data_IF_706509381623
#
_entry.id   IF_706509381623
#
_cell.length_a   1.000
_cell.length_b   1.000
_cell.length_c   1.000
_cell.angle_alpha   90.00
_cell.angle_beta   90.00
_cell.angle_gamma   90.00
#
_symmetry.space_group_name_H-M   'P 1'
#
loop_
_entity.id
_entity.type
_entity.pdbx_description
1 polymer ?
#
# COMPACT_ATOMS: atom_id res chain seq x y z
N UNK A 1 -11.58 3.54 33.73
CA UNK A 1 -10.22 4.09 33.44
C UNK A 1 -10.41 5.11 34.60
N UNK A 2 -8.83 5.71 34.91
CA UNK A 2 -8.69 7.52 35.51
C UNK A 2 -8.56 9.00 34.82
N UNK A 3 -9.48 9.47 34.75
CA UNK A 3 -9.71 10.96 34.04
C UNK A 3 -8.42 11.27 33.80
N UNK A 4 -7.35 11.39 34.98
CA UNK A 4 -6.05 12.20 35.14
C UNK A 4 -5.59 11.43 34.01
N UNK A 5 -5.07 10.31 34.28
CA UNK A 5 -4.52 9.59 32.89
C UNK A 5 -5.04 9.69 31.55
N UNK A 6 -6.20 9.88 31.29
CA UNK A 6 -6.93 10.68 29.70
C UNK A 6 -6.56 12.07 29.13
N UNK A 7 -6.90 12.86 30.60
CA UNK A 7 -6.35 14.09 29.94
C UNK A 7 -5.04 14.87 30.20
N UNK A 8 -4.20 13.49 30.75
CA UNK A 8 -2.37 13.38 30.70
C UNK A 8 -2.13 13.06 29.29
N UNK A 9 -3.01 12.05 28.33
CA UNK A 9 -2.66 11.51 27.12
C UNK A 9 -2.77 12.92 26.04
N UNK A 10 -4.16 13.28 26.21
CA UNK A 10 -4.37 14.72 25.23
C UNK A 10 -3.11 15.42 25.50
N UNK A 11 -2.89 16.09 26.04
CA UNK A 11 -2.06 17.13 26.45
C UNK A 11 -0.55 16.96 25.93
N UNK A 12 0.04 15.17 26.44
CA UNK A 12 1.33 14.98 25.93
C UNK A 12 0.84 14.79 24.45
N UNK A 13 0.13 14.00 23.70
CA UNK A 13 -0.17 13.59 22.00
C UNK A 13 -0.45 15.60 21.69
N UNK A 14 -1.15 15.91 22.07
CA UNK A 14 -0.90 17.71 21.53
C UNK A 14 0.19 17.98 21.41
N UNK A 15 0.96 18.07 22.42
CA UNK A 15 2.86 18.40 22.65
C UNK A 15 3.50 17.73 21.20
N UNK A 16 3.29 16.61 21.42
CA UNK A 16 4.15 15.72 20.43
C UNK A 16 3.96 16.20 19.30
N UNK A 17 3.05 16.24 18.48
CA UNK A 17 2.02 16.60 17.47
C UNK A 17 2.50 18.36 16.74
N UNK A 18 2.58 18.68 17.35
CA UNK A 18 2.96 20.27 17.28
C UNK A 18 4.17 20.69 17.04
N UNK A 19 5.29 19.34 17.75
CA UNK A 19 7.01 19.58 17.37
C UNK A 19 7.71 18.89 16.44
N UNK A 20 6.76 17.62 16.20
CA UNK A 20 7.39 16.59 15.47
C UNK A 20 8.16 16.89 13.99
N UNK A 21 8.76 16.74 13.52
CA UNK A 21 9.06 16.91 12.50
C UNK A 21 8.77 15.50 11.37
N UNK A 22 7.97 16.14 9.83
CA UNK A 22 7.23 14.78 9.15
C UNK A 22 7.91 15.23 7.96
N UNK A 23 8.17 13.70 7.04
CA UNK A 23 8.25 13.72 5.74
C UNK A 23 6.68 13.85 4.58
N UNK A 24 5.99 14.98 4.77
CA UNK A 24 4.59 15.41 3.95
C UNK A 24 4.92 14.11 2.87
N UNK A 25 3.27 13.48 2.75
CA UNK A 25 2.75 12.66 2.44
C UNK A 25 2.58 13.51 1.06
N UNK A 26 2.67 13.03 -0.44
CA UNK A 26 1.55 13.18 -1.80
C UNK A 26 0.41 12.82 -1.70
N UNK A 27 -0.45 13.14 -0.40
CA UNK A 27 -2.13 12.87 0.02
C UNK A 27 -2.13 13.92 0.48
N UNK A 28 -3.38 14.29 -0.59
CA UNK A 28 -4.63 15.75 -0.52
C UNK A 28 -5.78 15.20 -0.13
N UNK A 29 -6.29 15.56 1.53
CA UNK A 29 -7.59 14.96 1.89
C UNK A 29 -8.45 16.55 2.30
N UNK A 30 -9.79 16.40 1.94
CA UNK A 30 -10.34 17.39 2.22
C UNK A 30 -10.91 17.46 3.85
N UNK A 31 -10.72 19.04 4.35
CA UNK A 31 -11.49 19.36 4.81
C UNK A 31 -12.58 18.92 5.69
N UNK A 32 -13.36 19.12 4.90
CA UNK A 32 -15.01 18.59 5.17
C UNK A 32 -15.55 17.06 5.22
N UNK A 33 -14.30 16.44 5.08
CA UNK A 33 -14.10 14.92 4.76
C UNK A 33 -14.39 13.96 6.08
N UNK A 34 -14.36 12.85 6.55
CA UNK A 34 -13.69 11.95 7.54
C UNK A 34 -13.31 10.91 6.79
N UNK A 35 -12.01 10.46 7.24
CA UNK A 35 -11.04 9.21 6.76
C UNK A 35 -10.94 8.18 7.90
N UNK A 36 -10.82 7.36 7.19
CA UNK A 36 -10.43 5.69 7.80
C UNK A 36 -9.07 5.39 7.22
N UNK A 37 -7.97 5.61 7.39
CA UNK A 37 -6.34 5.41 7.11
C UNK A 37 -6.40 3.66 7.26
N UNK A 38 -6.32 2.95 5.89
CA UNK A 38 -5.86 1.74 6.34
C UNK A 38 -4.30 1.42 5.57
N UNK A 39 -3.93 0.19 5.89
CA UNK A 39 -2.21 -0.14 4.74
C UNK A 39 -1.31 -0.93 5.90
N UNK A 40 -0.24 -1.16 5.70
CA UNK A 40 0.33 -1.96 6.28
C UNK A 40 0.84 -1.22 7.38
N UNK A 41 1.25 -2.26 8.43
CA UNK A 41 2.34 -1.85 9.69
C UNK A 41 3.23 -1.38 9.49
N UNK A 42 3.32 0.13 9.99
CA UNK A 42 4.73 0.85 9.66
C UNK A 42 4.63 1.79 8.32
N UNK A 43 3.90 1.58 7.62
CA UNK A 43 3.38 2.51 6.22
C UNK A 43 3.32 3.88 6.49
N UNK A 44 3.58 4.40 7.95
CA UNK A 44 3.35 5.47 7.86
C UNK A 44 1.58 6.28 8.19
N UNK A 45 0.54 5.49 8.65
CA UNK A 45 -0.74 5.78 9.19
C UNK A 45 -0.85 7.13 10.33
N UNK A 46 -0.09 7.11 11.31
CA UNK A 46 -0.04 7.60 12.25
C UNK A 46 0.57 9.28 12.03
N UNK A 47 1.57 8.83 11.19
CA UNK A 47 1.93 10.38 10.76
C UNK A 47 1.57 10.85 9.72
N UNK A 48 0.22 10.42 8.96
CA UNK A 48 -0.54 10.61 7.74
C UNK A 48 -1.48 11.49 8.69
N UNK A 49 -1.95 11.27 10.09
CA UNK A 49 -2.48 11.82 10.56
C UNK A 49 -1.76 13.44 11.37
N UNK A 50 -0.96 13.30 11.98
CA UNK A 50 0.04 13.94 12.15
C UNK A 50 0.06 15.36 10.91
N UNK A 51 0.51 15.01 9.88
CA UNK A 51 0.51 16.20 8.81
C UNK A 51 -0.70 16.81 8.61
N UNK A 52 -2.19 15.54 8.77
CA UNK A 52 -3.21 16.43 8.49
C UNK A 52 -3.25 17.69 10.33
N UNK A 53 -3.34 16.79 11.26
CA UNK A 53 -3.15 18.05 12.31
C UNK A 53 -2.16 19.14 11.93
N UNK A 54 -0.87 18.76 11.51
CA UNK A 54 -0.56 20.17 10.90
C UNK A 54 -1.02 20.97 10.25
N UNK A 55 -1.56 20.24 9.05
CA UNK A 55 -1.87 21.25 8.25
C UNK A 55 -3.32 21.84 8.55
N UNK A 56 -4.11 21.34 9.42
CA UNK A 56 -5.19 22.18 10.21
C UNK A 56 -4.41 23.38 11.08
N UNK A 57 -3.52 23.24 12.14
CA UNK A 57 -2.63 24.56 12.70
C UNK A 57 -2.17 25.71 11.53
N UNK A 58 -1.75 25.22 10.35
CA UNK A 58 -1.56 25.54 9.07
C UNK A 58 -2.75 26.97 8.85
N UNK A 59 -3.72 26.43 8.56
CA UNK A 59 -4.83 27.01 8.21
C UNK A 59 -5.63 27.90 9.47
N UNK A 60 -5.01 27.93 10.61
CA UNK A 60 -5.68 28.79 11.99
C UNK A 60 -6.46 28.10 12.69
N UNK A 61 -6.43 26.82 12.87
CA UNK A 61 -7.47 26.25 13.87
C UNK A 61 -6.14 26.01 15.42
N UNK A 62 -6.52 26.50 16.52
CA UNK A 62 -5.92 26.05 17.37
C UNK A 62 -5.69 24.55 18.12
N UNK A 63 -4.13 24.16 18.47
CA UNK A 63 -3.83 22.88 18.83
C UNK A 63 -4.99 22.13 20.28
N UNK A 64 -5.79 22.88 20.87
CA UNK A 64 -7.58 22.86 21.69
C UNK A 64 -8.06 22.55 20.91
N UNK A 65 -8.37 22.35 19.16
CA UNK A 65 -9.22 21.80 19.00
C UNK A 65 -9.07 20.32 18.44
N UNK A 66 -8.09 20.32 18.76
CA UNK A 66 -7.65 18.49 18.19
C UNK A 66 -7.50 17.51 19.23
N UNK A 67 -8.31 16.18 19.47
CA UNK A 67 -8.35 15.43 20.24
C UNK A 67 -7.27 14.34 19.20
N UNK A 68 -6.24 13.98 19.62
CA UNK A 68 -5.61 12.90 19.27
C UNK A 68 -5.30 11.74 20.32
N UNK A 69 -5.50 10.78 20.11
CA UNK A 69 -5.93 10.06 20.90
C UNK A 69 -5.47 8.38 20.21
N UNK A 70 -4.16 7.82 20.94
CA UNK A 70 -3.32 6.40 20.42
C UNK A 70 -3.91 5.18 21.26
N UNK A 71 -4.58 4.56 20.49
CA UNK A 71 -5.21 3.25 21.39
C UNK A 71 -4.62 2.23 21.57
N UNK A 72 -2.87 2.38 20.88
CA UNK A 72 -1.95 1.06 21.04
C UNK A 72 -1.12 1.54 23.08
N UNK A 73 -1.45 3.00 23.03
CA UNK A 73 -0.52 3.60 24.28
C UNK A 73 -0.99 2.11 25.94
N UNK A 74 0.10 1.83 26.54
CA UNK A 74 0.35 0.90 27.32
C UNK A 74 -0.56 1.09 28.56
N UNK A 75 -0.86 2.80 28.90
CA UNK A 75 -1.92 3.00 29.69
C UNK A 75 -2.82 2.63 29.59
N UNK A 76 -3.42 2.45 28.60
CA UNK A 76 -5.01 1.99 27.98
C UNK A 76 -4.94 0.63 28.16
N UNK A 77 -4.09 -0.48 28.24
CA UNK A 77 -4.34 -1.87 27.99
C UNK A 77 -5.84 -2.38 28.68
N UNK A 78 -6.94 -1.90 29.40
CA UNK A 78 -8.17 -1.95 30.22
C UNK A 78 -9.09 -1.29 29.57
N UNK A 79 -8.87 -0.13 28.67
CA UNK A 79 -10.38 0.37 28.13
C UNK A 79 -10.89 -0.22 27.23
N UNK A 80 -12.38 0.02 27.45
CA UNK A 80 -13.73 -0.50 27.23
C UNK A 80 -14.52 0.62 26.32
N UNK A 81 -14.96 0.09 25.67
CA UNK A 81 -16.86 0.92 24.63
C UNK A 81 -16.95 1.41 25.81
N UNK A 82 -17.42 1.25 26.31
CA UNK A 82 -17.76 2.11 27.39
C UNK A 82 -16.93 3.53 28.28
N UNK A 83 -15.52 3.38 28.23
CA UNK A 83 -14.60 4.21 28.37
C UNK A 83 -14.28 5.29 27.04
N UNK A 84 -14.97 4.81 25.82
CA UNK A 84 -14.66 5.74 24.79
C UNK A 84 -15.45 7.31 25.18
N UNK A 85 -16.52 7.37 25.57
CA UNK A 85 -17.37 8.46 26.17
C UNK A 85 -16.63 9.19 27.00
N UNK A 86 -15.75 8.96 27.95
CA UNK A 86 -14.84 9.25 28.76
C UNK A 86 -13.53 10.15 28.17
N UNK A 87 -13.38 9.88 27.44
CA UNK A 87 -12.07 10.34 26.61
C UNK A 87 -12.86 12.24 26.18
N UNK A 88 -13.81 11.88 25.62
CA UNK A 88 -14.81 12.84 25.17
C UNK A 88 -15.05 14.11 26.58
N UNK A 89 -15.47 13.58 27.65
CA UNK A 89 -15.55 14.01 28.45
C UNK A 89 -14.22 14.70 29.20
N UNK A 90 -13.26 14.27 29.11
CA UNK A 90 -11.94 14.78 29.80
C UNK A 90 -11.88 15.73 29.04
N UNK A 91 -11.90 15.57 27.71
CA UNK A 91 -11.57 16.79 26.55
C UNK A 91 -12.19 17.80 27.00
N UNK A 92 -13.81 17.62 27.10
CA UNK A 92 -14.71 19.05 27.45
C UNK A 92 -14.67 19.83 28.74
N UNK A 93 -13.85 18.86 29.14
CA UNK A 93 -13.32 19.59 31.09
C UNK A 93 -11.83 19.99 30.80
N UNK A 94 -11.36 19.93 29.61
CA UNK A 94 -10.01 20.74 29.46
C UNK A 94 -9.97 21.63 28.55
N UNK A 95 -10.98 21.78 27.21
CA UNK A 95 -11.19 22.70 26.64
C UNK A 95 -13.08 23.20 26.48
N UNK A 96 -13.10 24.13 25.82
CA UNK A 96 -14.82 24.80 25.59
C UNK A 96 -14.19 24.77 23.87
N UNK A 97 -13.36 23.96 23.50
CA UNK A 97 -13.58 24.14 21.52
C UNK A 97 -13.87 22.66 21.16
N UNK A 98 -14.68 22.25 20.38
CA UNK A 98 -15.33 21.40 20.04
C UNK A 98 -14.36 20.29 18.94
N UNK A 99 -14.01 19.21 19.60
CA UNK A 99 -12.98 18.88 18.87
C UNK A 99 -13.06 18.30 17.32
N UNK A 100 -12.12 17.84 17.04
CA UNK A 100 -11.58 17.39 15.66
C UNK A 100 -11.20 15.98 16.35
N UNK A 101 -11.59 14.93 15.89
CA UNK A 101 -10.88 13.41 16.29
C UNK A 101 -9.92 12.76 15.83
N UNK A 102 -9.11 12.25 16.04
CA UNK A 102 -8.32 11.57 15.74
C UNK A 102 -7.94 9.97 16.36
N UNK A 103 -8.45 8.99 15.91
CA UNK A 103 -8.42 7.57 16.66
C UNK A 103 -7.55 7.09 15.63
N UNK A 104 -6.07 6.59 16.31
CA UNK A 104 -4.89 5.93 16.23
C UNK A 104 -5.11 4.54 16.57
N UNK A 105 -4.76 3.44 15.46
CA UNK A 105 -5.14 1.88 15.86
C UNK A 105 -6.67 2.12 16.82
N UNK A 106 -7.59 2.46 16.47
CA UNK A 106 -9.04 2.76 17.10
C UNK A 106 -9.69 1.03 17.53
N UNK A 107 -9.37 0.43 16.36
CA UNK A 107 -9.49 -1.25 16.13
C UNK A 107 -9.70 -2.69 17.18
N UNK A 108 -8.57 -1.77 18.02
CA UNK A 108 -8.02 -2.23 19.69
C UNK A 108 -9.28 -2.80 20.47
N UNK A 109 -10.60 -1.42 20.19
CA UNK A 109 -11.55 -1.66 21.04
C UNK A 109 -12.39 -2.43 20.57
N UNK A 110 -13.12 -2.84 21.03
CA UNK A 110 -14.73 -3.90 20.50
C UNK A 110 -15.61 -2.96 20.28
N UNK A 111 -15.99 -2.78 19.44
CA UNK A 111 -17.53 -1.74 19.26
C UNK A 111 -17.22 -0.81 18.84
N UNK A 112 -16.01 0.04 18.69
CA UNK A 112 -15.42 1.15 18.17
C UNK A 112 -16.10 2.24 16.96
N UNK A 113 -16.47 1.23 15.63
CA UNK A 113 -17.34 1.85 14.95
C UNK A 113 -18.73 2.32 15.07
N UNK A 114 -19.06 1.99 16.09
CA UNK A 114 -20.71 2.60 16.73
C UNK A 114 -20.35 3.99 17.58
N UNK A 115 -18.97 4.35 18.18
CA UNK A 115 -18.79 5.33 18.69
C UNK A 115 -18.47 6.02 17.67
N UNK A 116 -17.73 5.96 16.04
CA UNK A 116 -17.40 6.51 15.47
C UNK A 116 -18.77 6.73 14.61
N UNK A 117 -19.22 6.16 14.08
CA UNK A 117 -20.71 6.53 13.66
C UNK A 117 -21.36 7.60 14.41
N UNK A 118 -21.68 7.25 15.98
CA UNK A 118 -22.14 8.58 16.85
C UNK A 118 -21.45 9.84 16.87
N UNK A 119 -20.34 9.55 16.23
CA UNK A 119 -19.18 11.16 16.43
C UNK A 119 -19.50 12.23 15.11
N UNK A 120 -19.60 11.36 14.27
CA UNK A 120 -20.05 11.56 12.70
C UNK A 120 -21.47 12.24 12.63
N UNK A 121 -22.59 11.39 13.38
CA UNK A 121 -23.79 11.74 13.07
C UNK A 121 -24.35 12.96 13.98
N UNK A 122 -23.54 13.14 15.00
CA UNK A 122 -23.09 14.60 16.10
C UNK A 122 -22.85 15.59 14.97
N UNK A 123 -22.24 15.45 13.86
CA UNK A 123 -21.58 16.57 12.86
C UNK A 123 -19.71 16.43 13.96
N UNK A 124 -18.95 15.46 14.32
CA UNK A 124 -18.11 16.02 14.62
C UNK A 124 -16.71 15.29 13.30
N UNK A 125 -16.09 16.19 13.17
CA UNK A 125 -14.89 15.54 12.03
C UNK A 125 -14.00 14.56 12.74
N UNK A 126 -13.80 13.65 11.81
CA UNK A 126 -12.91 11.96 12.66
C UNK A 126 -12.10 11.50 11.87
N UNK A 127 -11.24 11.31 12.04
CA UNK A 127 -10.06 10.49 11.13
C UNK A 127 -9.38 9.81 12.17
N UNK A 128 -9.40 8.31 11.58
CA UNK A 128 -9.42 7.23 11.63
C UNK A 128 -7.93 5.97 11.35
N UNK A 129 -7.09 5.52 11.61
CA UNK A 129 -6.38 5.15 11.56
C UNK A 129 -7.05 3.16 12.01
N UNK A 130 -6.29 2.34 11.22
CA UNK A 130 -5.99 1.08 11.78
C UNK A 130 -5.05 0.18 10.83
N UNK A 131 -4.65 -0.49 10.89
CA UNK A 131 -3.20 -1.86 10.56
C UNK A 131 -4.34 -2.96 9.68
N UNK A 132 -5.33 -3.00 9.75
CA UNK A 132 -6.03 -4.09 9.35
C UNK A 132 -7.11 -3.77 8.41
N UNK A 133 -7.28 -4.63 7.05
CA UNK A 133 -8.35 -4.45 6.24
C UNK A 133 -9.92 -4.82 6.81
N UNK A 134 -9.84 -5.46 8.00
CA UNK A 134 -10.88 -5.96 8.71
C UNK A 134 -12.00 -4.48 8.98
N UNK A 135 -10.91 -3.54 9.05
CA UNK A 135 -11.90 -2.35 9.05
C UNK A 135 -12.61 -2.10 7.84
N UNK A 136 -12.34 -2.58 6.66
CA UNK A 136 -13.16 -2.36 5.14
C UNK A 136 -13.88 -3.43 5.45
N UNK A 137 -14.32 -4.62 6.74
CA UNK A 137 -15.56 -5.59 6.54
C UNK A 137 -16.45 -5.17 6.23
N UNK A 138 -17.23 -5.80 5.41
CA UNK A 138 -18.69 -5.39 5.27
C UNK A 138 -19.74 -4.85 6.59
N UNK A 139 -19.42 -5.44 7.75
CA UNK A 139 -20.06 -5.10 8.60
C UNK A 139 -19.96 -3.81 9.27
N UNK A 140 -18.45 -3.35 9.22
CA UNK A 140 -18.21 -1.83 9.48
C UNK A 140 -18.35 -1.27 8.11
N UNK A 141 -18.10 -1.04 7.04
CA UNK A 141 -18.34 -0.42 6.07
C UNK A 141 -19.99 -0.40 6.01
N UNK A 142 -20.83 -0.95 6.47
CA UNK A 142 -22.36 -1.00 6.74
C UNK A 142 -22.79 -0.12 7.93
N UNK A 143 -22.16 -0.23 8.89
CA UNK A 143 -21.72 0.52 10.54
C UNK A 143 -21.54 1.95 10.53
N UNK A 144 -20.07 2.24 9.37
CA UNK A 144 -19.92 3.85 8.95
C UNK A 144 -21.28 4.05 7.79
N UNK A 145 -21.65 3.07 6.79
CA UNK A 145 -22.70 3.45 6.54
C UNK A 145 -22.23 4.77 5.30
N UNK A 146 -20.97 4.97 4.53
CA UNK A 146 -20.58 6.23 3.70
C UNK A 146 -20.37 7.45 4.33
N UNK A 147 -19.93 7.75 5.83
CA UNK A 147 -19.96 8.49 6.39
C UNK A 147 -18.30 8.95 6.37
N UNK A 148 -17.58 8.06 5.69
CA UNK A 148 -15.72 7.87 5.88
C UNK A 148 -15.14 7.68 4.52
N UNK A 149 -14.61 8.11 4.00
CA UNK A 149 -14.02 8.26 3.19
C UNK A 149 -12.85 7.21 3.54
N UNK A 150 -12.62 6.23 2.69
CA UNK A 150 -11.04 5.29 2.93
C UNK A 150 -9.81 5.57 2.21
N UNK A 151 -8.86 6.03 2.54
CA UNK A 151 -7.79 6.38 2.09
C UNK A 151 -6.45 5.01 2.66
N UNK A 152 -5.92 4.61 1.20
CA UNK A 152 -5.36 3.44 1.28
C UNK A 152 -4.13 4.37 1.44
N UNK A 153 -3.04 3.97 2.96
CA UNK A 153 -1.69 4.53 2.54
C UNK A 153 -0.64 3.26 2.83
N UNK A 154 -0.19 3.57 1.21
CA UNK A 154 1.28 2.58 0.82
C UNK A 154 2.43 3.72 1.60
N UNK A 155 3.41 2.62 1.60
CA UNK A 155 4.63 3.02 2.01
C UNK A 155 5.50 3.74 0.89
N UNK A 156 6.33 4.52 0.81
CA UNK A 156 6.72 5.69 0.36
C UNK A 156 7.04 5.48 -1.22
N UNK A 157 6.10 6.12 -1.90
CA UNK A 157 6.72 6.32 -3.51
C UNK A 157 8.23 6.98 -3.17
N UNK A 158 8.82 6.58 -4.67
CA UNK A 158 10.36 6.62 -5.08
C UNK A 158 10.27 8.26 -4.66
N UNK A 159 9.74 9.23 -4.95
CA UNK A 159 9.72 10.51 -4.63
C UNK A 159 9.60 10.80 -3.49
N UNK A 160 8.69 9.93 -2.68
CA UNK A 160 8.35 10.40 -1.08
C UNK A 160 9.99 10.07 -0.61
N UNK A 161 10.53 9.06 -1.38
CA UNK A 161 11.92 8.47 -0.67
C UNK A 161 13.12 9.36 -0.91
N UNK A 162 12.93 10.05 -2.00
CA UNK A 162 13.72 10.85 -2.19
C UNK A 162 14.11 11.85 -1.48
N UNK A 163 12.80 12.55 -1.40
CA UNK A 163 12.09 13.36 -0.47
C UNK A 163 12.94 13.55 1.62
N UNK A 164 12.37 12.14 1.46
CA UNK A 164 12.76 11.22 2.94
C UNK A 164 14.78 11.52 2.92
N UNK A 165 15.14 11.27 2.15
CA UNK A 165 16.91 11.23 2.07
C UNK A 165 17.23 12.72 1.86
N UNK A 166 16.74 14.10 1.59
CA UNK A 166 16.75 15.41 1.37
C UNK A 166 17.29 15.59 -0.45
N UNK A 167 16.68 14.41 -1.53
CA UNK A 167 16.77 14.42 -2.58
C UNK A 167 15.77 15.04 -3.27
N UNK A 168 16.00 16.48 -3.72
CA UNK A 168 15.08 17.33 -4.48
C UNK A 168 14.99 16.92 -5.72
N UNK A 169 13.70 16.98 -6.72
CA UNK A 169 13.40 16.47 -8.13
C UNK A 169 12.88 17.72 -8.82
N UNK A 170 13.56 18.53 -9.17
CA UNK A 170 13.49 19.40 -9.87
C UNK A 170 12.83 19.74 -11.03
N UNK A 171 12.04 20.24 -11.46
CA UNK A 171 12.19 19.96 -13.31
C UNK A 171 13.21 19.70 -14.53
N UNK A 172 14.59 20.18 -13.87
CA UNK A 172 15.84 19.99 -14.33
C UNK A 172 16.72 18.66 -13.80
N UNK A 173 16.28 17.44 -12.69
CA UNK A 173 16.63 16.57 -11.94
C UNK A 173 17.56 15.69 -12.95
N UNK A 174 16.85 15.24 -14.24
CA UNK A 174 17.80 14.39 -15.12
C UNK A 174 19.23 14.92 -15.35
N UNK A 175 19.42 16.35 -15.43
CA UNK A 175 21.16 16.95 -15.42
C UNK A 175 21.64 17.01 -14.68
N UNK A 176 20.79 17.30 -13.44
CA UNK A 176 21.70 17.58 -12.15
C UNK A 176 22.05 16.83 -11.40
N UNK A 177 21.04 16.39 -10.69
CA UNK A 177 21.04 14.91 -9.63
C UNK A 177 20.62 13.56 -9.92
N UNK A 178 21.34 12.93 -11.74
CA UNK A 178 20.57 11.80 -11.99
C UNK A 178 21.36 10.74 -11.35
N UNK A 179 22.72 10.89 -11.39
CA UNK A 179 23.54 10.20 -10.60
C UNK A 179 23.27 9.73 -9.09
N UNK A 180 23.12 10.79 -8.78
CA UNK A 180 22.21 10.54 -6.87
C UNK A 180 20.88 9.61 -7.20
N UNK A 181 19.82 10.38 -7.75
CA UNK A 181 19.32 9.70 -7.80
C UNK A 181 18.79 8.13 -8.42
N UNK A 182 19.57 8.01 -9.28
CA UNK A 182 19.99 6.16 -9.41
C UNK A 182 20.25 4.94 -8.59
N UNK A 183 21.58 6.26 -7.63
CA UNK A 183 21.85 5.31 -6.82
C UNK A 183 21.15 5.22 -5.64
N UNK A 184 20.10 6.07 -5.05
CA UNK A 184 19.14 6.24 -4.16
C UNK A 184 18.01 5.24 -4.47
N UNK A 185 17.84 4.90 -6.21
CA UNK A 185 17.29 3.80 -6.59
C UNK A 185 17.46 2.59 -6.41
N UNK A 186 18.54 2.27 -6.37
CA UNK A 186 19.38 0.99 -5.77
C UNK A 186 18.49 0.57 -4.56
N UNK A 187 18.88 1.16 -3.54
CA UNK A 187 18.32 1.02 -2.52
C UNK A 187 17.06 1.10 -1.77
N UNK A 188 16.22 1.78 -2.75
CA UNK A 188 14.92 1.52 -2.78
C UNK A 188 14.44 0.34 -3.47
N UNK A 189 14.51 -0.25 -4.50
CA UNK A 189 14.28 -1.20 -5.43
C UNK A 189 14.82 -2.41 -4.78
N UNK A 190 15.54 -2.59 -3.71
CA UNK A 190 16.10 -4.01 -3.13
C UNK A 190 15.34 -3.66 -2.06
N UNK A 191 15.27 -2.48 -1.41
CA UNK A 191 14.60 -2.50 0.29
C UNK A 191 13.47 -1.68 0.40
N UNK A 192 12.97 -1.35 -0.68
CA UNK A 192 11.55 -0.97 -0.18
C UNK A 192 11.04 0.49 -0.17
N UNK A 193 9.71 1.28 0.31
CA UNK A 193 9.54 2.01 0.75
C UNK A 193 9.41 2.21 2.25
N UNK A 194 9.53 1.87 3.07
CA UNK A 194 8.64 1.64 4.60
C UNK A 194 9.43 2.77 4.92
N UNK A 195 8.76 3.62 5.63
CA UNK A 195 9.32 5.18 5.88
C UNK A 195 10.50 4.81 6.88
N UNK A 196 10.47 3.94 7.65
CA UNK A 196 11.50 3.40 9.23
C UNK A 196 12.56 3.16 8.24
N UNK A 197 13.06 2.40 7.13
CA UNK A 197 14.45 1.95 7.11
C UNK A 197 15.08 3.18 6.84
N UNK A 198 14.67 4.81 5.90
CA UNK A 198 15.50 5.73 5.84
C UNK A 198 16.39 6.28 7.36
N UNK A 199 16.16 5.78 8.21
CA UNK A 199 16.54 5.61 9.47
C UNK A 199 17.63 4.76 9.85
N UNK A 200 18.03 3.71 9.09
CA UNK A 200 18.34 2.37 8.90
C UNK A 200 19.85 2.25 8.15
N UNK A 201 20.58 1.99 8.80
CA UNK A 201 22.05 1.69 8.19
C UNK A 201 21.85 0.28 7.25
N UNK A 202 21.91 0.01 5.93
CA UNK A 202 21.90 -0.94 5.04
C UNK A 202 22.00 -2.04 5.22
N UNK A 203 22.81 -2.29 5.90
CA UNK A 203 23.42 -3.78 6.70
C UNK A 203 22.09 -4.49 7.39
N UNK A 204 21.68 -3.40 8.02
CA UNK A 204 20.70 -3.80 9.39
C UNK A 204 19.09 -3.94 8.75
N UNK A 205 19.19 -2.83 7.20
CA UNK A 205 17.56 -3.19 7.16
C UNK A 205 16.89 -4.35 6.28
N UNK A 206 17.94 -5.44 5.64
CA UNK A 206 17.19 -7.00 6.04
C UNK A 206 16.73 -7.43 7.33
N UNK A 207 17.63 -7.31 8.26
CA UNK A 207 16.94 -7.67 9.77
C UNK A 207 15.86 -7.02 10.23
N UNK A 208 15.81 -6.33 10.18
CA UNK A 208 14.57 -5.18 10.40
C UNK A 208 13.00 -5.16 9.57
N UNK A 209 13.25 -5.54 8.50
CA UNK A 209 12.30 -6.35 7.41
C UNK A 209 11.85 -7.56 7.91
N UNK A 210 13.02 -8.61 8.05
CA UNK A 210 12.71 -9.93 8.89
C UNK A 210 11.85 -9.94 10.17
N UNK A 211 12.33 -8.90 10.57
CA UNK A 211 11.65 -8.74 12.29
C UNK A 211 10.17 -8.04 12.23
N UNK A 212 9.94 -7.06 10.60
CA UNK A 212 8.42 -6.13 10.70
C UNK A 212 7.53 -7.59 10.14
N UNK A 213 8.01 -8.59 9.02
CA UNK A 213 7.22 -9.61 8.56
C UNK A 213 7.25 -10.33 9.53
N UNK A 214 8.10 -11.21 10.67
CA UNK A 214 7.66 -11.80 11.68
C UNK A 214 6.34 -11.14 12.64
N UNK A 215 6.60 -9.69 12.59
CA UNK A 215 5.27 -9.33 13.84
C UNK A 215 4.23 -9.55 12.96
N UNK A 216 4.31 -9.03 11.93
CA UNK A 216 3.04 -9.45 11.21
C UNK A 216 2.58 -10.14 11.25
N UNK A 217 3.35 -11.63 10.52
CA UNK A 217 3.26 -12.71 10.37
C UNK A 217 2.54 -13.53 11.93
N UNK A 218 3.48 -13.42 12.69
CA UNK A 218 2.48 -14.08 14.12
C UNK A 218 1.53 -13.49 14.87
N UNK A 219 1.80 -12.08 14.60
CA UNK A 219 0.57 -10.69 15.68
C UNK A 219 -0.72 -10.90 14.55
N UNK A 220 -0.25 -10.61 13.70
CA UNK A 220 -1.57 -10.03 12.29
C UNK A 220 -2.39 -11.38 11.50
N UNK A 221 -1.39 -11.86 11.20
CA UNK A 221 -1.98 -13.42 10.78
C UNK A 221 -2.11 -14.24 11.78
N UNK A 222 -1.15 -14.65 12.39
CA UNK A 222 -1.43 -16.21 12.70
C UNK A 222 -2.23 -16.25 14.17
N UNK A 223 -2.01 -15.39 15.03
CA UNK A 223 -2.67 -15.05 16.62
C UNK A 223 -4.32 -14.83 16.14
N UNK A 224 -4.31 -13.27 15.24
CA UNK A 224 -5.69 -13.10 14.23
C UNK A 224 -6.70 -13.57 14.28
N UNK A 225 -6.17 -14.49 13.32
CA UNK A 225 -7.32 -15.03 12.23
C UNK A 225 -7.61 -16.70 13.01
N UNK A 226 -6.65 -16.95 13.97
CA UNK A 226 -6.38 -18.27 14.74
C UNK A 226 -5.88 -19.31 13.64
N UNK A 227 -4.73 -18.93 12.98
CA UNK A 227 -4.52 -20.01 11.99
C UNK A 227 -3.49 -21.64 12.28
N UNK A 228 -4.01 -22.38 12.26
CA UNK A 228 -3.63 -23.57 13.11
C UNK A 228 -2.33 -24.31 12.27
N UNK A 229 -2.36 -23.75 10.97
CA UNK A 229 -1.41 -24.32 10.10
C UNK A 229 -0.21 -23.36 10.00
N UNK A 230 0.66 -22.74 10.49
CA UNK A 230 2.07 -21.57 10.15
C UNK A 230 2.50 -21.81 8.93
N UNK A 231 2.74 -23.43 9.43
CA UNK A 231 3.57 -23.65 8.03
C UNK A 231 3.24 -23.52 6.79
N UNK A 232 2.05 -24.00 7.07
CA UNK A 232 1.09 -24.24 5.40
C UNK A 232 1.34 -22.59 4.98
N UNK A 233 0.96 -21.89 5.42
CA UNK A 233 0.82 -20.14 5.26
C UNK A 233 2.28 -19.82 5.15
N UNK A 234 3.27 -19.80 5.77
CA UNK A 234 4.61 -19.92 5.04
C UNK A 234 5.53 -20.31 3.72
N UNK A 235 4.69 -21.55 3.24
CA UNK A 235 5.15 -22.38 2.28
C UNK A 235 4.13 -21.50 0.75
N UNK A 236 2.81 -20.95 1.63
CA UNK A 236 1.86 -20.15 0.49
C UNK A 236 2.73 -18.63 0.06
N UNK A 237 3.30 -18.29 1.26
CA UNK A 237 3.83 -16.82 0.81
C UNK A 237 5.13 -16.79 0.36
N UNK A 238 6.06 -17.91 0.73
CA UNK A 238 7.31 -18.09 -0.22
C UNK A 238 6.82 -18.47 -1.28
N UNK A 239 5.48 -19.36 -2.00
CA UNK A 239 5.36 -19.34 -3.43
C UNK A 239 4.68 -18.42 -3.77
N UNK A 240 3.93 -17.78 -3.71
CA UNK A 240 3.71 -16.33 -4.30
C UNK A 240 4.56 -15.47 -4.46
N UNK A 241 5.20 -14.73 -3.57
CA UNK A 241 6.85 -14.59 -3.73
C UNK A 241 7.60 -14.93 -5.18
N UNK A 242 7.93 -16.26 -5.33
CA UNK A 242 8.32 -16.69 -6.54
C UNK A 242 7.52 -16.44 -7.72
N UNK A 243 5.94 -16.33 -7.74
CA UNK A 243 5.11 -16.22 -8.69
C UNK A 243 4.75 -15.27 -8.97
N UNK A 244 5.31 -13.74 -8.41
CA UNK A 244 4.64 -12.78 -8.77
C UNK A 244 4.54 -12.20 -10.27
N UNK A 245 4.96 -12.88 -10.92
CA UNK A 245 5.31 -12.48 -12.60
C UNK A 245 3.96 -13.63 -13.38
N UNK A 246 3.66 -14.56 -12.56
CA UNK A 246 2.39 -15.18 -13.07
C UNK A 246 1.20 -15.80 -12.58
N UNK A 247 0.07 -15.90 -13.33
CA UNK A 247 -0.83 -15.79 -12.79
C UNK A 247 -0.90 -17.04 -12.15
N UNK A 248 -1.99 -17.46 -11.21
CA UNK A 248 -1.84 -18.18 -10.11
C UNK A 248 -3.46 -18.81 -9.33
N UNK A 249 -3.82 -19.90 -9.79
CA UNK A 249 -5.10 -20.42 -10.05
C UNK A 249 -4.87 -20.54 -8.08
N UNK A 250 -6.44 -21.03 -7.66
CA UNK A 250 -6.88 -21.59 -6.09
C UNK A 250 -5.60 -22.92 -6.23
N UNK A 251 -6.93 -24.25 -7.07
CA UNK A 251 -6.17 -25.16 -6.90
C UNK A 251 -4.67 -25.42 -7.72
N UNK A 252 -3.99 -24.28 -8.06
CA UNK A 252 -2.54 -24.93 -8.57
C UNK A 252 -1.84 -24.42 -7.15
N UNK A 253 -2.10 -23.56 -6.73
CA UNK A 253 -1.70 -22.88 -4.89
C UNK A 253 -1.66 -23.94 -4.28
N UNK A 254 -3.17 -24.90 -3.58
CA UNK A 254 -3.44 -25.86 -2.51
C UNK A 254 -2.78 -26.69 -3.26
N UNK A 255 -2.61 -27.46 -4.36
CA UNK A 255 -1.78 -28.58 -5.06
C UNK A 255 -0.42 -28.09 -4.52
N UNK A 256 0.23 -27.09 -4.77
CA UNK A 256 1.67 -26.48 -4.31
C UNK A 256 2.17 -26.87 -2.95
N UNK A 257 1.28 -26.36 -2.24
CA UNK A 257 0.96 -26.12 -0.62
C UNK A 257 1.00 -27.82 -0.36
N UNK A 258 0.22 -28.73 -0.74
CA UNK A 258 -0.26 -30.03 -0.31
C UNK A 258 1.13 -30.79 -1.12
N UNK A 259 2.03 -30.67 -1.94
CA UNK A 259 3.02 -31.20 -2.48
C UNK A 259 3.90 -31.40 -0.89
N UNK A 260 4.41 -30.43 -0.15
CA UNK A 260 5.12 -30.16 0.77
C UNK A 260 4.49 -31.51 1.76
N UNK A 261 4.10 -32.10 1.64
CA UNK A 261 3.52 -32.99 3.00
C UNK A 261 2.34 -31.63 4.05
N UNK A 262 1.85 -31.15 3.50
CA UNK A 262 0.79 -30.59 4.44
C UNK A 262 -0.42 -30.54 3.70
N UNK A 263 -1.55 -31.16 4.30
CA UNK A 263 -2.33 -30.76 3.93
C UNK A 263 -3.35 -30.13 3.75
N UNK A 264 -3.84 -29.43 2.60
CA UNK A 264 -4.66 -28.04 2.89
C UNK A 264 -5.59 -28.11 1.85
N UNK A 265 -6.73 -27.86 1.73
CA UNK A 265 -7.92 -27.75 0.83
C UNK A 265 -7.94 -26.07 0.23
N UNK A 266 -8.50 -26.39 -0.99
CA UNK A 266 -8.82 -25.44 -2.15
C UNK A 266 -9.43 -23.65 -0.97
N UNK A 267 -10.22 -23.79 -0.10
CA UNK A 267 -11.35 -22.66 0.81
C UNK A 267 -9.98 -22.44 2.00
N UNK A 268 -9.01 -23.65 2.28
CA UNK A 268 -8.60 -22.69 3.25
C UNK A 268 -7.37 -21.80 2.34
N UNK A 269 -6.90 -22.63 1.34
CA UNK A 269 -5.94 -21.43 0.36
C UNK A 269 -6.89 -19.88 0.39
N UNK A 270 -7.92 -19.82 -0.25
CA UNK A 270 -8.23 -19.01 -0.27
C UNK A 270 -8.76 -17.69 0.78
N UNK A 271 -9.41 -18.67 2.14
CA UNK A 271 -8.90 -17.97 3.10
C UNK A 271 -7.85 -17.52 3.41
N UNK A 272 -6.73 -17.97 2.95
CA UNK A 272 -5.56 -17.04 3.76
C UNK A 272 -4.92 -16.29 2.43
N UNK A 273 -5.51 -16.66 1.50
CA UNK A 273 -5.00 -15.32 0.98
C UNK A 273 -6.26 -14.21 0.98
N UNK A 274 -7.21 -13.82 1.79
CA UNK A 274 -7.73 -12.83 1.83
C UNK A 274 -7.68 -12.45 3.36
N UNK A 275 -6.66 -13.40 4.01
CA UNK A 275 -5.77 -12.92 5.28
C UNK A 275 -4.79 -11.84 5.20
N UNK A 276 -3.80 -12.58 3.65
CA UNK A 276 -2.88 -11.94 4.17
C UNK A 276 -3.05 -10.50 2.84
N UNK A 277 -3.73 -10.39 2.05
CA UNK A 277 -4.68 -9.23 1.26
C UNK A 277 -5.44 -8.30 2.62
N UNK A 278 -5.85 -8.67 3.57
CA UNK A 278 -6.53 -8.57 4.67
C UNK A 278 -5.52 -7.41 5.90
N UNK A 279 -4.16 -8.32 5.61
CA UNK A 279 -3.16 -7.66 6.38
C UNK A 279 -2.24 -6.05 5.54
N UNK A 280 -2.92 -6.58 4.14
CA UNK A 280 -1.65 -5.59 3.33
C UNK A 280 -0.52 -6.19 3.18
N UNK A 281 -0.38 -7.31 3.26
CA UNK A 281 1.30 -8.24 2.46
C UNK A 281 1.40 -8.07 0.68
N UNK A 282 -0.22 -8.44 0.68
CA UNK A 282 -0.17 -8.37 -0.89
C UNK A 282 -1.58 -7.88 -1.42
N UNK A 283 -1.54 -7.38 -2.75
CA UNK A 283 -2.87 -7.70 -3.26
C UNK A 283 -2.69 -8.14 -4.84
N UNK A 284 -4.32 -8.15 -5.04
CA UNK A 284 -4.02 -9.05 -6.57
C UNK A 284 -4.64 -8.30 -7.78
N UNK A 285 -4.39 -8.60 -8.85
CA UNK A 285 -4.82 -8.28 -10.03
C UNK A 285 -5.87 -9.49 -11.01
N UNK A 286 -7.05 -9.10 -11.35
CA UNK A 286 -7.88 -9.70 -12.54
C UNK A 286 -7.27 -9.94 -13.83
N UNK A 287 -7.65 -11.06 -14.35
CA UNK A 287 -7.37 -10.71 -15.78
C UNK A 287 -8.80 -10.34 -16.52
N UNK A 288 -8.28 -9.06 -17.66
CA UNK A 288 -9.04 -8.41 -18.15
C UNK A 288 -10.48 -9.50 -18.97
N UNK A 289 -9.25 -9.78 -19.56
CA UNK A 289 -10.28 -11.38 -20.93
C UNK A 289 -10.34 -12.14 -20.28
N UNK A 290 -10.89 -12.29 -18.87
CA UNK A 290 -11.32 -13.74 -18.38
C UNK A 290 -12.79 -13.58 -18.11
N UNK A 291 -13.70 -14.75 -17.60
CA UNK A 291 -15.17 -14.55 -17.56
C UNK A 291 -14.98 -14.30 -16.26
N UNK A 292 -15.81 -14.25 -15.29
CA UNK A 292 -16.27 -13.82 -13.96
C UNK A 292 -15.35 -14.79 -12.97
N UNK A 293 -15.86 -16.23 -13.18
CA UNK A 293 -15.47 -17.25 -12.30
C UNK A 293 -13.68 -17.65 -12.71
N UNK A 294 -13.21 -17.20 -13.68
CA UNK A 294 -11.97 -17.30 -14.02
C UNK A 294 -11.11 -15.61 -13.43
N UNK A 295 -11.96 -14.81 -13.28
CA UNK A 295 -11.33 -13.51 -13.04
C UNK A 295 -10.76 -13.28 -11.41
N UNK A 296 -11.90 -13.84 -10.42
CA UNK A 296 -11.84 -14.41 -9.08
C UNK A 296 -10.75 -15.67 -8.98
N UNK A 297 -10.73 -16.60 -9.45
CA UNK A 297 -10.09 -17.71 -9.14
C UNK A 297 -8.76 -17.94 -9.85
N UNK A 298 -7.93 -16.95 -10.86
CA UNK A 298 -6.89 -16.88 -11.34
C UNK A 298 -6.64 -15.58 -11.57
N UNK A 299 -5.60 -15.63 -10.28
CA UNK A 299 -5.21 -13.47 -10.28
C UNK A 299 -3.31 -13.60 -10.30
N UNK A 300 -3.31 -12.79 -10.44
CA UNK A 300 -1.65 -12.31 -10.39
C UNK A 300 -1.67 -11.45 -8.77
N UNK A 301 -0.57 -11.96 -8.21
CA UNK A 301 -0.26 -11.42 -6.62
C UNK A 301 1.11 -10.82 -6.70
N UNK A 302 0.79 -9.42 -6.20
CA UNK A 302 1.60 -8.61 -5.87
C UNK A 302 1.75 -8.34 -4.13
N UNK A 303 3.09 -8.26 -4.06
CA UNK A 303 3.87 -8.01 -3.05
C UNK A 303 3.47 -6.29 -2.27
N UNK A 304 2.80 -5.70 -1.05
CA UNK A 304 2.53 -4.26 -1.27
C UNK A 304 4.18 -3.83 -1.06
N UNK A 305 5.27 -3.78 -0.90
CA UNK A 305 6.24 -3.59 -0.56
C UNK A 305 7.87 -4.64 -1.19
N UNK A 306 8.41 -3.96 -2.04
CA UNK A 306 9.76 -4.68 -2.69
C UNK A 306 10.40 -5.03 -1.13
N UNK A 307 11.02 -4.28 -0.49
CA UNK A 307 11.79 -4.93 0.94
C UNK A 307 11.10 -6.41 1.47
N UNK A 308 10.05 -6.09 1.31
CA UNK A 308 9.26 -7.21 2.10
C UNK A 308 9.20 -8.17 1.30
N UNK A 309 8.84 -8.46 -0.14
CA UNK A 309 9.17 -9.25 -1.26
C UNK A 309 10.57 -9.94 -1.61
N UNK A 310 11.63 -9.02 -1.29
CA UNK A 310 12.89 -9.53 -1.51
C UNK A 310 13.75 -10.65 -0.35
N UNK A 311 12.84 -11.01 0.68
CA UNK A 311 13.07 -11.55 2.05
C UNK A 311 12.71 -13.21 1.36
N UNK A 312 12.34 -13.63 0.44
CA UNK A 312 11.84 -14.46 -0.20
C UNK A 312 12.49 -14.93 -1.39
N UNK A 313 13.30 -14.30 -1.88
CA UNK A 313 13.71 -14.36 -3.37
C UNK A 313 15.46 -14.61 -3.37
N UNK A 314 15.98 -15.52 -4.14
CA UNK A 314 17.29 -15.69 -4.23
C UNK A 314 17.90 -14.92 -5.51
N UNK A 315 17.29 -14.79 -6.50
CA UNK A 315 17.32 -13.67 -8.00
C UNK A 315 16.35 -12.91 -8.16
N UNK A 316 16.24 -11.74 -7.25
CA UNK A 316 14.70 -10.95 -7.14
C UNK A 316 14.87 -9.82 -8.30
N UNK A 317 15.67 -9.79 -8.89
CA UNK A 317 15.75 -8.19 -10.00
C UNK A 317 14.34 -8.15 -10.78
N UNK A 318 14.16 -9.66 -11.56
CA UNK A 318 13.12 -9.43 -12.69
C UNK A 318 11.76 -9.28 -11.81
N UNK A 319 11.72 -9.84 -10.66
CA UNK A 319 10.28 -10.12 -9.64
C UNK A 319 10.17 -8.73 -9.16
N UNK A 320 11.12 -8.38 -8.43
CA UNK A 320 11.16 -6.78 -8.05
C UNK A 320 10.61 -5.42 -8.47
N UNK A 321 11.23 -5.59 -10.06
CA UNK A 321 10.76 -4.42 -11.17
C UNK A 321 9.56 -4.71 -11.27
N UNK A 322 8.66 -6.02 -11.59
CA UNK A 322 7.15 -6.17 -12.14
C UNK A 322 6.34 -5.36 -11.07
N UNK A 323 7.44 -6.23 -9.80
CA UNK A 323 6.45 -5.85 -8.21
C UNK A 323 6.21 -4.83 -8.01
N UNK A 324 7.47 -3.67 -8.32
CA UNK A 324 7.13 -1.83 -8.38
C UNK A 324 6.54 -1.41 -9.19
N UNK A 325 6.41 -1.97 -10.20
CA UNK A 325 5.45 -1.49 -11.32
C UNK A 325 4.40 -1.43 -10.85
N UNK A 326 3.69 -2.59 -10.46
CA UNK A 326 2.38 -3.40 -10.04
C UNK A 326 2.25 -2.29 -8.83
N UNK A 327 2.94 -2.19 -7.71
CA UNK A 327 2.93 -1.14 -6.62
C UNK A 327 2.75 0.33 -7.08
N UNK A 328 2.87 0.27 -8.31
CA UNK A 328 3.26 2.20 -8.24
C UNK A 328 1.19 2.25 -9.21
N UNK A 329 1.56 1.17 -9.87
CA UNK A 329 -0.07 1.35 -10.94
C UNK A 329 -1.15 1.17 -9.93
N UNK A 330 -0.65 0.12 -8.99
CA UNK A 330 -2.29 -0.21 -7.76
C UNK A 330 -2.57 1.12 -6.94
N UNK A 331 -1.38 1.71 -6.49
CA UNK A 331 -1.26 2.87 -5.77
C UNK A 331 -2.07 4.14 -6.75
N UNK A 332 -2.15 4.37 -8.18
CA UNK A 332 -2.18 5.33 -9.07
C UNK A 332 -4.06 5.04 -9.78
N UNK A 333 -4.30 3.63 -9.52
CA UNK A 333 -5.12 3.54 -10.62
C UNK A 333 -6.12 2.28 -9.50
N UNK A 334 -5.94 2.10 -8.96
CA UNK A 334 -6.85 1.05 -7.86
C UNK A 334 -7.42 -0.02 -8.34
N UNK A 335 -8.46 -0.47 -8.59
CA UNK A 335 -9.60 -1.50 -8.77
C UNK A 335 -9.43 -1.13 -10.89
N UNK A 336 -8.83 -0.51 -11.49
CA UNK A 336 -8.64 -0.56 -12.30
C UNK A 336 -7.66 -1.10 -13.35
N UNK A 337 -6.39 -1.50 -12.72
CA UNK A 337 -5.62 -2.26 -12.67
C UNK A 337 -5.64 -3.91 -12.75
N UNK A 338 -5.39 -4.08 -14.34
CA UNK A 338 -5.60 -5.88 -15.05
C UNK A 338 -4.41 -6.15 -15.07
N UNK A 339 -4.31 -7.70 -15.45
CA UNK A 339 -3.29 -7.78 -16.64
C UNK A 339 -4.38 -8.70 -17.49
N UNK A 340 -3.56 -9.10 -18.89
CA UNK A 340 -4.54 -9.36 -20.36
C UNK A 340 -3.50 -10.80 -20.20
N UNK A 341 -4.45 -11.48 -20.18
CA UNK A 341 -4.11 -13.02 -20.72
C UNK A 341 -5.08 -14.05 -21.59
N UNK A 342 -5.18 -13.92 -22.77
CA UNK A 342 -5.94 -15.07 -23.63
C UNK A 342 -4.87 -15.69 -24.23
N UNK A 343 -4.38 -15.13 -25.96
CA UNK A 343 -3.59 -15.18 -27.00
C UNK A 343 -2.38 -14.75 -26.91
N UNK A 344 -2.35 -13.95 -25.78
CA UNK A 344 -1.20 -13.07 -25.50
C UNK A 344 -1.15 -12.69 -24.24
N UNK A 345 -0.22 -12.14 -23.85
CA UNK A 345 -0.06 -11.65 -22.51
C UNK A 345 0.66 -10.37 -22.43
N UNK A 346 -0.28 -9.61 -21.36
CA UNK A 346 0.24 -8.01 -21.01
C UNK A 346 0.18 -8.25 -19.63
N UNK A 347 1.39 -7.63 -18.89
CA UNK A 347 1.70 -7.43 -17.70
C UNK A 347 0.74 -6.39 -17.00
N UNK A 348 0.56 -5.56 -17.70
CA UNK A 348 -0.38 -4.53 -17.28
C UNK A 348 -1.55 -3.76 -17.99
N UNK A 349 -2.66 -3.75 -18.12
CA UNK A 349 -3.64 -2.71 -18.69
C UNK A 349 -4.44 -2.24 -18.14
N UNK A 350 -4.88 -1.21 -18.55
CA UNK A 350 -5.72 -0.15 -17.42
C UNK A 350 -6.35 0.63 -18.73
N UNK A 351 -7.80 0.36 -18.85
CA UNK A 351 -8.78 0.43 -19.54
C UNK A 351 -9.15 1.56 -19.91
N UNK A 352 -9.02 2.36 -18.79
CA UNK A 352 -9.80 3.98 -18.69
C UNK A 352 -8.61 5.04 -18.99
N UNK A 353 -7.05 4.25 -19.55
CA UNK A 353 -6.26 5.12 -19.70
C UNK A 353 -5.85 4.57 -21.23
N UNK A 354 -6.28 3.86 -22.02
CA UNK A 354 -6.04 2.69 -23.23
C UNK A 354 -4.63 3.04 -23.17
N UNK A 355 -4.06 2.17 -21.98
CA UNK A 355 -2.97 1.64 -21.76
C UNK A 355 -2.31 0.26 -21.20
N UNK A 356 -1.25 0.46 -22.05
CA UNK A 356 -0.84 -1.17 -22.11
C UNK A 356 0.55 -1.50 -21.51
N UNK A 357 1.35 -1.72 -21.15
CA UNK A 357 2.18 -1.98 -20.03
C UNK A 357 3.17 -2.98 -20.12
N UNK A 358 4.48 -3.34 -20.74
CA UNK A 358 5.39 -4.78 -20.71
C UNK A 358 6.04 -4.00 -19.50
N UNK A 359 6.37 -5.36 -18.72
CA UNK A 359 8.09 -5.45 -17.59
C UNK A 359 9.00 -6.21 -18.01
N UNK A 360 10.35 -5.65 -18.35
CA UNK A 360 11.13 -6.35 -18.91
C UNK A 360 12.86 -5.89 -17.99
N UNK A 361 13.31 -6.83 -17.46
CA UNK A 361 14.42 -6.18 -17.02
C UNK A 361 15.13 -5.83 -17.98
N UNK A 362 15.27 -6.24 -19.34
CA UNK A 362 16.47 -5.36 -20.13
C UNK A 362 15.71 -6.08 -21.69
N UNK A 363 16.26 -5.45 -22.29
CA UNK A 363 15.48 -5.69 -24.19
C UNK A 363 16.66 -6.09 -25.09
N UNK A 364 18.18 -6.36 -24.01
CA UNK A 364 19.28 -6.74 -25.10
C UNK A 364 19.45 -8.14 -25.66
N UNK A 365 18.01 -9.07 -25.08
CA UNK A 365 18.47 -10.53 -26.01
C UNK A 365 17.23 -10.03 -26.95
N UNK A 366 17.64 -10.30 -27.96
CA UNK A 366 16.45 -10.11 -29.57
C UNK A 366 15.32 -10.83 -29.13
N UNK A 367 15.18 -12.36 -28.93
CA UNK A 367 13.91 -12.91 -28.22
C UNK A 367 13.33 -12.27 -27.87
N UNK A 368 13.71 -12.06 -26.39
CA UNK A 368 12.66 -11.24 -25.49
C UNK A 368 11.97 -9.91 -25.73
N UNK A 369 12.80 -9.35 -26.16
CA UNK A 369 12.71 -7.89 -27.20
C UNK A 369 11.44 -7.97 -28.03
N UNK A 370 11.49 -8.66 -29.00
CA UNK A 370 10.34 -9.14 -29.86
C UNK A 370 9.11 -9.78 -29.34
N UNK A 371 9.63 -10.48 -28.11
CA UNK A 371 8.74 -10.97 -27.05
C UNK A 371 7.57 -9.48 -26.83
N UNK A 372 8.17 -9.01 -25.98
CA UNK A 372 7.34 -7.72 -25.68
C UNK A 372 6.71 -6.60 -26.52
N UNK A 373 7.54 -6.65 -27.95
CA UNK A 373 7.11 -5.66 -28.90
C UNK A 373 5.60 -6.40 -29.69
N UNK A 374 5.82 -7.74 -29.82
CA UNK A 374 4.72 -8.69 -30.28
C UNK A 374 3.40 -8.48 -29.45
N UNK A 375 3.78 -8.06 -28.38
CA UNK A 375 2.69 -8.26 -26.95
C UNK A 375 1.67 -7.47 -27.04
N UNK A 376 2.74 -5.99 -27.31
CA UNK A 376 2.00 -4.63 -27.11
C UNK A 376 1.04 -4.29 -28.52
N UNK A 377 1.91 -4.89 -29.74
CA UNK A 377 1.56 -4.66 -31.04
C UNK A 377 0.04 -5.40 -31.33
N UNK A 378 -0.30 -6.75 -30.68
CA UNK A 378 -1.09 -7.32 -30.48
C UNK A 378 -2.29 -7.20 -29.73
N UNK A 379 -2.16 -6.43 -28.57
CA UNK A 379 -3.36 -6.16 -28.04
C UNK A 379 -3.80 -4.85 -28.14
N UNK A 380 -3.02 -4.13 -29.06
CA UNK A 380 -3.20 -2.94 -29.65
C UNK A 380 -4.35 -2.95 -30.85
N UNK A 381 -3.88 -4.62 -31.26
CA UNK A 381 -5.20 -4.83 -32.48
C UNK A 381 -6.67 -5.53 -31.99
N UNK A 382 -6.74 -5.83 -31.14
CA UNK A 382 -7.87 -6.21 -30.36
C UNK A 382 -8.35 -5.53 -29.46
N UNK A 383 -8.24 -4.58 -28.49
CA UNK A 383 -8.75 -3.61 -27.70
C UNK A 383 -8.10 -2.26 -27.92
N UNK A 384 -9.03 -1.06 -27.67
CA UNK A 384 -8.78 -0.02 -28.04
C UNK A 384 -7.58 0.75 -26.71
N UNK A 385 -6.41 0.44 -27.38
CA UNK A 385 -4.80 0.63 -27.14
C UNK A 385 -4.28 1.67 -27.77
N UNK A 386 -3.72 2.53 -27.43
CA UNK A 386 -2.83 3.51 -28.12
C UNK A 386 -1.73 3.78 -26.86
N UNK A 387 -1.73 4.06 -26.15
CA UNK A 387 -0.30 4.07 -25.36
C UNK A 387 0.12 2.94 -24.89
N UNK A 388 1.38 2.50 -25.49
CA UNK A 388 1.80 1.70 -25.56
C UNK A 388 3.18 1.73 -24.55
N UNK A 389 3.85 0.86 -23.21
CA UNK A 389 4.90 1.20 -22.82
C UNK A 389 5.35 0.16 -22.60
N UNK A 390 6.84 -0.23 -22.42
CA UNK A 390 8.02 -1.10 -21.63
C UNK A 390 8.93 -0.20 -20.93
N UNK A 391 8.61 -0.73 -19.81
CA UNK A 391 9.46 -0.70 -18.24
C UNK A 391 10.69 -1.59 -18.30
N UNK A 392 11.46 -0.86 -18.25
CA UNK A 392 12.48 -1.66 -18.03
C UNK A 392 13.48 -1.12 -16.66
N UNK A 393 15.09 -1.98 -16.49
CA UNK A 393 15.47 -1.37 -15.40
C UNK A 393 16.04 -0.32 -16.25
N UNK A 394 17.22 -0.04 -17.14
CA UNK A 394 17.89 1.24 -17.16
C UNK A 394 18.12 1.92 -18.46
N UNK A 395 17.29 0.73 -19.37
CA UNK A 395 16.89 1.13 -21.12
C UNK A 395 16.31 1.97 -21.44
N UNK A 396 16.31 3.16 -22.56
CA UNK A 396 15.32 4.02 -22.60
C UNK A 396 15.34 4.09 -24.42
N UNK A 397 14.15 3.74 -24.84
CA UNK A 397 14.35 4.33 -26.58
C UNK A 397 12.83 4.48 -26.54
N UNK A 398 12.59 5.02 -28.02
CA UNK A 398 11.36 4.63 -28.97
C UNK A 398 11.63 3.76 -30.02
N UNK A 399 10.39 2.97 -30.06
CA UNK A 399 10.26 1.95 -30.83
C UNK A 399 9.48 2.28 -31.73
N UNK A 400 9.60 2.46 -32.97
CA UNK A 400 8.09 2.95 -33.97
C UNK A 400 8.03 1.06 -34.84
N UNK A 401 6.98 0.67 -34.74
CA UNK A 401 6.92 -0.76 -35.51
C UNK A 401 5.01 -0.94 -35.49
N UNK A 402 4.76 -0.80 -37.26
CA UNK A 402 3.77 -1.46 -37.32
C UNK A 402 2.87 -0.22 -37.39
N UNK A 403 2.92 1.04 -37.34
CA UNK A 403 2.77 2.57 -37.15
C UNK A 403 2.53 3.13 -35.85
N UNK A 404 2.86 2.19 -34.85
CA UNK A 404 2.65 2.29 -33.64
C UNK A 404 4.12 2.89 -33.07
N UNK A 405 3.85 3.69 -31.74
CA UNK A 405 4.91 3.85 -31.03
C UNK A 405 4.88 3.19 -30.29
N UNK A 406 5.90 2.74 -29.31
CA UNK A 406 6.22 1.65 -27.99
C UNK A 406 7.39 2.70 -27.55
N UNK A 407 7.09 3.54 -26.12
CA UNK A 407 7.99 4.07 -25.21
C UNK A 407 8.62 2.52 -24.33
N UNK A 408 10.41 3.07 -24.31
CA UNK A 408 10.90 2.19 -23.62
C UNK A 408 11.51 3.28 -22.35
N UNK A 409 11.15 2.97 -21.39
CA UNK A 409 11.32 3.71 -20.14
C UNK A 409 12.23 3.24 -19.10
N UNK A 410 13.29 3.65 -18.61
CA UNK A 410 13.96 2.84 -17.46
C UNK A 410 12.99 3.53 -16.10
N UNK A 411 12.53 2.28 -15.09
CA UNK A 411 11.78 2.45 -14.32
C UNK A 411 12.09 3.96 -13.03
N UNK A 412 13.66 3.99 -12.92
CA UNK A 412 13.82 4.59 -11.87
C UNK A 412 12.98 6.36 -12.48
N UNK A 413 13.15 6.42 -13.74
CA UNK A 413 12.64 7.63 -14.47
C UNK A 413 10.81 7.71 -14.67
N UNK A 414 10.36 6.38 -15.11
CA UNK A 414 9.30 6.42 -15.04
C UNK A 414 8.30 6.91 -13.74
N UNK A 415 9.21 5.92 -12.42
CA UNK A 415 8.41 6.89 -11.19
C UNK A 415 8.36 7.90 -10.53
N UNK A 416 9.06 9.06 -11.15
CA UNK A 416 9.60 10.22 -11.33
C UNK A 416 8.18 10.71 -12.09
N UNK A 417 8.36 10.56 -13.62
CA UNK A 417 7.66 11.07 -14.44
C UNK A 417 6.14 10.38 -14.78
N UNK A 418 5.64 9.67 -14.09
CA UNK A 418 4.32 8.96 -14.73
C UNK A 418 3.26 10.03 -15.04
N UNK A 419 3.01 11.14 -14.33
CA UNK A 419 2.17 11.93 -14.91
C UNK A 419 2.20 12.49 -16.25
N UNK A 420 3.58 13.09 -16.37
CA UNK A 420 3.87 13.78 -17.65
C UNK A 420 4.03 12.93 -18.70
N UNK A 421 4.43 11.89 -18.62
CA UNK A 421 4.77 10.46 -19.35
C UNK A 421 2.93 9.94 -20.31
N UNK A 422 2.52 10.05 -18.93
CA UNK A 422 0.96 9.84 -19.42
C UNK A 422 -0.15 10.45 -20.17
N UNK A 423 0.24 12.08 -19.68
CA UNK A 423 -1.16 13.31 -19.95
C UNK A 423 -0.13 13.83 -21.03
N UNK A 424 0.54 13.74 -21.54
CA UNK A 424 1.17 14.86 -22.83
C UNK A 424 1.26 13.76 -24.44
N UNK A 425 0.46 12.93 -24.15
CA UNK A 425 0.13 11.83 -25.88
C UNK A 425 -0.96 11.85 -25.47
#
# INVERSE_FOLDING_TARGET
>A
MEKNVIKSLIIEYQQFVEKITLIERDIHLSDQLNYVFVGLRRAGKSYLMYQQIQHLLREGHSIEEILYFNFEDDRLINLSVEDLDLIKVCYEELYAHRPIFFLDEVQIVTHWEKFARRLTDLKYRVYITGSNAKMLSSEIATTLGGRFIIQNVYPFSFREYLKANDITVEPAWYFKNRTEIVRSFSDYFYFGGLPELELIEEIEKRQWLSNLFNKTFFGDLITRYSIRNDLAMKVLIRKLAESVKHPSSFNRLSNIVSSTGIKVTTDTVIDYLEFLQATWLIFSIENYASKLVEKVSNQKYYFIDNGLLNLFLIDPETSLLENLVAISLKKKYEEELYFYHQNIEVDFYIPTKNLAVQVSYSLKEEATRKREITALLKIAKVMDVDKLLIITHDEEEMIVEDGKEIAVVPIWKWLLEQDSLLENR
#
